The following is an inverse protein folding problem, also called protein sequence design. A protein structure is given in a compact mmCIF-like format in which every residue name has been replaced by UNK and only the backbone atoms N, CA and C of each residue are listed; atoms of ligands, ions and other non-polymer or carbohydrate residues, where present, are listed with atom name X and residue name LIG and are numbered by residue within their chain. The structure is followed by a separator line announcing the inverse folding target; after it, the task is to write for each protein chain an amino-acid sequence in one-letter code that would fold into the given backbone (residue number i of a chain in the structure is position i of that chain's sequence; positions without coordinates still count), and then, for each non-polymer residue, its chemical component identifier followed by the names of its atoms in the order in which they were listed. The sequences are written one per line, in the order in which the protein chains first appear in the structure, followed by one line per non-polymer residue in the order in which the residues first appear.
data_IF_334042837097
#
_entry.id   IF_334042837097
#
_cell.length_a   1.000
_cell.length_b   1.000
_cell.length_c   1.000
_cell.angle_alpha   90.00
_cell.angle_beta   90.00
_cell.angle_gamma   90.00
#
_symmetry.space_group_name_H-M   'P 1'
#
loop_
_entity.id
_entity.type
_entity.pdbx_description
1 polymer ?
#
# COMPACT_ATOMS: atom_id res chain seq x y z
N UNK A 1 -30.44 -28.47 9.62
CA UNK A 1 -29.13 -27.88 8.68
C UNK A 1 -28.85 -28.64 7.84
N UNK A 2 -29.18 -28.44 6.72
CA UNK A 2 -28.44 -29.50 5.42
C UNK A 2 -26.85 -29.00 5.26
N UNK A 3 -26.28 -29.87 4.45
CA UNK A 3 -24.99 -29.97 4.16
C UNK A 3 -25.07 -28.61 3.24
N UNK A 4 -25.42 -28.23 2.61
CA UNK A 4 -25.41 -27.21 1.91
C UNK A 4 -25.66 -25.90 2.89
N UNK A 5 -26.13 -25.48 3.77
CA UNK A 5 -26.63 -24.47 4.02
C UNK A 5 -25.05 -24.40 5.17
N UNK A 6 -24.54 -25.41 5.59
CA UNK A 6 -23.50 -25.70 6.58
C UNK A 6 -21.94 -25.06 5.61
N UNK A 7 -22.13 -25.41 4.50
CA UNK A 7 -21.09 -25.47 3.71
C UNK A 7 -20.90 -23.65 3.13
N UNK A 8 -22.19 -23.50 2.59
CA UNK A 8 -22.65 -21.78 2.32
C UNK A 8 -22.13 -20.56 3.16
N UNK A 9 -22.49 -21.33 4.76
CA UNK A 9 -22.30 -20.15 5.69
C UNK A 9 -20.64 -20.03 5.91
N UNK A 10 -20.33 -21.31 5.58
CA UNK A 10 -18.55 -21.59 6.59
C UNK A 10 -18.07 -20.49 4.91
N UNK A 11 -18.46 -20.57 3.91
CA UNK A 11 -17.75 -19.73 2.87
C UNK A 11 -17.67 -18.47 2.93
N UNK A 12 -19.11 -18.17 3.35
CA UNK A 12 -19.94 -16.85 3.38
C UNK A 12 -18.85 -15.95 4.58
N UNK A 13 -18.72 -16.89 5.80
CA UNK A 13 -17.78 -16.09 6.69
C UNK A 13 -16.04 -16.23 6.32
N UNK A 14 -15.73 -17.01 5.64
CA UNK A 14 -14.31 -16.96 5.22
C UNK A 14 -14.49 -15.45 4.05
N UNK A 15 -15.51 -15.10 3.05
CA UNK A 15 -15.14 -13.97 2.66
C UNK A 15 -14.90 -13.04 3.11
N UNK A 16 -15.72 -12.98 4.28
CA UNK A 16 -15.77 -12.13 5.38
C UNK A 16 -14.85 -11.35 5.79
N UNK A 17 -14.32 -12.49 6.34
CA UNK A 17 -13.41 -12.49 7.01
C UNK A 17 -11.81 -11.85 5.94
N UNK A 18 -11.72 -12.08 4.57
CA UNK A 18 -10.70 -11.94 3.59
C UNK A 18 -11.16 -10.75 3.09
N UNK A 19 -12.65 -10.15 3.38
CA UNK A 19 -12.54 -8.84 2.85
C UNK A 19 -12.20 -7.93 3.84
N UNK A 20 -12.10 -7.78 4.92
CA UNK A 20 -11.76 -7.21 6.25
C UNK A 20 -10.25 -7.08 6.69
N UNK A 21 -9.83 -8.11 6.62
CA UNK A 21 -8.30 -8.59 6.64
C UNK A 21 -7.71 -7.55 5.17
N UNK A 22 -8.00 -7.62 4.15
CA UNK A 22 -8.01 -6.95 2.92
C UNK A 22 -8.13 -5.33 2.80
N UNK A 23 -8.82 -5.05 3.65
CA UNK A 23 -8.99 -3.73 3.89
C UNK A 23 -8.48 -3.17 5.09
N UNK A 24 -8.21 -3.74 5.57
CA UNK A 24 -7.34 -2.77 7.09
C UNK A 24 -6.16 -3.27 6.70
N UNK A 25 -5.22 -4.36 6.02
CA UNK A 25 -4.17 -4.09 5.11
C UNK A 25 -3.74 -3.21 4.03
N UNK A 26 -4.87 -2.63 3.18
CA UNK A 26 -4.47 -2.11 2.42
C UNK A 26 -4.40 -0.45 3.35
N UNK A 27 -5.32 -0.47 4.42
CA UNK A 27 -5.43 1.17 5.04
C UNK A 27 -3.75 1.12 6.03
N UNK A 28 -3.21 0.04 6.45
CA UNK A 28 -1.85 -0.22 7.26
C UNK A 28 -1.04 0.51 6.12
N UNK A 29 -1.24 0.71 5.02
CA UNK A 29 -0.17 0.73 3.55
C UNK A 29 0.11 1.81 3.22
N UNK A 30 -1.59 2.90 3.05
CA UNK A 30 -1.57 4.03 2.73
C UNK A 30 -0.78 5.19 3.87
N UNK A 31 -1.14 4.22 5.20
CA UNK A 31 -0.78 5.48 6.48
C UNK A 31 0.54 5.53 6.61
N UNK A 32 1.57 4.45 6.30
CA UNK A 32 2.82 4.10 6.45
C UNK A 32 3.64 4.73 4.92
N UNK A 33 3.58 6.31 4.35
CA UNK A 33 4.84 6.36 3.61
C UNK A 33 5.74 6.42 5.01
N UNK A 34 6.81 5.02 4.53
CA UNK A 34 7.83 4.65 5.39
C UNK A 34 8.52 6.14 6.10
N UNK A 35 8.63 6.40 7.36
CA UNK A 35 9.10 7.56 8.07
C UNK A 35 10.44 7.82 7.44
N UNK A 36 10.87 8.63 6.53
CA UNK A 36 11.86 8.77 6.10
C UNK A 36 13.12 9.07 7.11
N UNK A 37 14.20 8.50 7.32
CA UNK A 37 15.02 8.88 8.35
C UNK A 37 15.53 9.99 7.93
N UNK A 38 16.39 11.06 8.71
CA UNK A 38 17.06 12.02 9.13
C UNK A 38 17.76 11.87 7.53
N UNK A 39 18.79 10.95 7.96
CA UNK A 39 19.77 10.80 6.60
C UNK A 39 19.10 10.55 5.04
N UNK A 40 17.90 10.12 4.87
CA UNK A 40 17.41 9.58 3.78
C UNK A 40 16.84 11.20 3.33
N UNK A 41 15.72 11.77 4.11
CA UNK A 41 15.85 13.09 4.19
C UNK A 41 16.70 14.12 3.60
N UNK A 42 17.84 14.56 4.30
CA UNK A 42 18.99 15.13 3.76
C UNK A 42 19.54 14.45 2.33
N UNK A 43 19.73 13.45 2.11
CA UNK A 43 19.75 13.15 0.65
C UNK A 43 18.71 13.58 -0.20
N UNK A 44 17.74 13.38 0.00
CA UNK A 44 16.87 13.91 -0.93
C UNK A 44 16.53 15.41 -1.24
N UNK A 45 16.75 16.19 -0.15
CA UNK A 45 16.80 17.44 -0.03
C UNK A 45 18.85 18.17 -1.03
N UNK A 46 19.38 17.49 -0.68
CA UNK A 46 20.20 17.32 -1.41
C UNK A 46 20.53 17.21 -3.04
N UNK A 47 19.85 15.95 -3.03
CA UNK A 47 19.67 15.77 -4.83
C UNK A 47 18.15 16.42 -5.52
N UNK A 48 17.17 16.23 -4.81
CA UNK A 48 15.90 17.17 -5.16
C UNK A 48 15.50 18.52 -5.00
N UNK A 49 16.34 19.18 -3.92
CA UNK A 49 16.30 20.66 -3.28
C UNK A 49 15.28 20.45 -2.24
N UNK A 50 15.56 21.45 -1.42
CA UNK A 50 13.75 21.69 -0.12
C UNK A 50 12.56 22.01 -0.74
N UNK A 51 11.73 21.82 0.15
CA UNK A 51 10.24 22.03 -0.73
C UNK A 51 9.44 21.77 -1.93
N UNK A 52 9.99 20.72 -2.75
CA UNK A 52 9.58 19.91 -3.80
C UNK A 52 8.67 19.30 -3.13
N UNK A 53 7.49 18.54 -3.23
CA UNK A 53 6.84 17.54 -3.08
C UNK A 53 7.04 16.88 -4.39
N UNK A 54 8.24 15.70 -4.08
CA UNK A 54 8.37 14.80 -5.51
C UNK A 54 6.70 14.31 -5.82
N UNK A 55 6.51 14.94 -7.64
CA UNK A 55 5.62 14.48 -7.90
C UNK A 55 5.32 12.46 -8.00
N UNK A 56 4.10 12.21 -7.59
CA UNK A 56 3.78 10.74 -6.97
C UNK A 56 4.52 10.00 -8.79
N UNK A 57 4.96 8.97 -8.05
CA UNK A 57 5.92 8.50 -9.29
C UNK A 57 4.34 7.24 -10.19
N UNK A 58 4.33 7.66 -10.98
CA UNK A 58 2.71 6.97 -11.62
C UNK A 58 3.48 5.31 -11.60
N UNK A 59 2.63 4.74 -11.19
CA UNK A 59 2.76 3.15 -11.27
C UNK A 59 3.00 2.71 -12.66
N UNK A 60 4.15 2.37 -12.73
CA UNK A 60 4.57 2.55 -14.63
C UNK A 60 5.71 3.19 -15.11
N UNK A 61 6.50 3.94 -14.26
CA UNK A 61 7.15 4.91 -14.93
C UNK A 61 8.10 4.25 -14.82
N UNK A 62 8.84 3.92 -15.92
CA UNK A 62 10.19 3.13 -16.33
C UNK A 62 11.04 4.75 -15.94
N UNK A 63 12.16 4.39 -14.77
CA UNK A 63 13.53 5.63 -14.54
C UNK A 63 14.44 4.90 -15.73
N UNK A 64 13.62 5.39 -17.16
CA UNK A 64 14.76 5.49 -18.05
C UNK A 64 15.97 6.75 -17.65
N UNK A 65 16.96 6.71 -17.87
CA UNK A 65 17.63 7.51 -17.81
C UNK A 65 17.77 8.45 -18.79
N UNK A 66 18.01 10.10 -18.40
CA UNK A 66 17.76 10.66 -19.99
C UNK A 66 18.97 11.11 -20.37
N UNK A 67 19.69 10.50 -20.47
CA UNK A 67 21.57 10.90 -20.79
C UNK A 67 21.36 9.81 -22.32
#
# INVERSE_FOLDING_TARGET
MTRTVLIVSVLAGGCALVAVSAVIFAQNRTTAAPEMSGEQRAAREKFFGTGKDLSPIEKGQEMRPRW
#
